data_IF_479995628170
#
_entry.id   IF_479995628170
#
_cell.length_a   1.000
_cell.length_b   1.000
_cell.length_c   1.000
_cell.angle_alpha   90.00
_cell.angle_beta   90.00
_cell.angle_gamma   90.00
#
_symmetry.space_group_name_H-M   'P 1'
#
loop_
_entity.id
_entity.type
_entity.pdbx_description
1 polymer ?
#
# COMPACT_ATOMS: atom_id res chain seq x y z
N UNK A 1 3.95 11.85 8.71
CA UNK A 1 3.18 11.29 9.68
C UNK A 1 4.78 10.66 10.68
N UNK A 2 3.99 10.90 11.96
CA UNK A 2 5.06 10.45 13.27
C UNK A 2 4.75 8.69 13.36
N UNK A 3 5.89 8.23 14.42
CA UNK A 3 5.48 7.32 14.45
C UNK A 3 4.09 6.30 15.05
N UNK A 4 3.82 5.32 14.34
CA UNK A 4 2.32 4.83 14.97
C UNK A 4 2.62 3.72 16.24
N UNK A 5 2.26 4.29 17.52
CA UNK A 5 2.02 3.89 18.25
C UNK A 5 1.01 2.42 18.41
N UNK A 6 1.46 0.98 18.93
CA UNK A 6 0.36 0.28 19.08
C UNK A 6 -0.47 -0.22 17.91
N UNK A 7 0.04 -0.70 16.89
CA UNK A 7 -0.37 -0.99 15.33
C UNK A 7 -0.75 -2.23 15.34
N UNK A 8 -2.09 -2.71 15.25
CA UNK A 8 -2.29 -4.04 14.53
C UNK A 8 -2.77 -4.02 13.36
N UNK A 9 -2.43 -4.71 12.68
CA UNK A 9 -2.69 -5.63 10.85
C UNK A 9 -4.11 -5.33 10.61
N UNK A 10 -4.61 -5.47 9.23
CA UNK A 10 -5.49 -5.57 8.88
C UNK A 10 -5.56 -6.91 8.58
N UNK A 11 -6.44 -7.71 8.48
CA UNK A 11 -7.23 -9.02 8.81
C UNK A 11 -7.06 -9.57 7.45
N UNK A 12 -6.45 -10.52 6.72
CA UNK A 12 -6.40 -11.22 5.43
C UNK A 12 -7.88 -10.57 5.01
N UNK A 13 -9.22 -11.10 5.11
CA UNK A 13 -10.69 -10.57 4.84
C UNK A 13 -10.99 -9.54 4.69
N UNK A 14 -10.41 -8.58 5.58
CA UNK A 14 -10.59 -6.76 5.56
C UNK A 14 -9.26 -6.64 4.13
N UNK A 15 -8.35 -7.33 3.52
CA UNK A 15 -7.81 -7.11 2.54
C UNK A 15 -8.52 -7.48 1.53
N UNK A 16 -9.20 -8.80 1.34
CA UNK A 16 -10.08 -9.17 0.21
C UNK A 16 -10.72 -8.60 -0.04
N UNK A 17 -11.96 -7.95 1.42
CA UNK A 17 -12.73 -7.10 1.46
C UNK A 17 -12.81 -5.65 0.75
N UNK A 18 -11.72 -5.14 1.12
CA UNK A 18 -10.76 -3.58 0.37
C UNK A 18 -10.42 -4.29 -1.37
N UNK A 19 -10.11 -5.05 -1.71
CA UNK A 19 -10.10 -5.30 -3.08
C UNK A 19 -11.36 -5.27 -3.92
N UNK A 20 -12.02 -6.73 -3.54
CA UNK A 20 -13.95 -6.47 -4.01
C UNK A 20 -14.24 -4.54 -3.89
N UNK A 21 -14.70 -4.30 -2.75
CA UNK A 21 -14.85 -3.03 -2.83
C UNK A 21 -14.27 -1.65 -3.78
N UNK A 22 -12.78 -1.85 -3.94
CA UNK A 22 -12.27 -1.36 -4.74
C UNK A 22 -12.66 -1.65 -6.54
N UNK A 23 -13.03 -3.00 -6.63
CA UNK A 23 -13.49 -3.04 -7.77
C UNK A 23 -11.91 -3.85 -8.50
N UNK A 24 -10.95 -3.52 -7.96
CA UNK A 24 -9.75 -4.37 -8.07
C UNK A 24 -9.31 -5.74 -8.36
N UNK A 25 -8.10 -6.41 -9.05
CA UNK A 25 -7.61 -7.45 -9.33
C UNK A 25 -6.51 -6.97 -8.35
N UNK A 26 -5.83 -8.04 -8.33
CA UNK A 26 -4.47 -8.67 -7.34
C UNK A 26 -3.50 -8.24 -8.01
N UNK A 27 -2.92 -7.80 -9.03
CA UNK A 27 -1.97 -6.86 -9.68
C UNK A 27 -2.44 -5.68 -9.42
N UNK A 28 -3.13 -5.04 -9.67
CA UNK A 28 -4.11 -3.69 -9.42
C UNK A 28 -3.65 -3.70 -7.62
N UNK A 29 -4.03 -4.09 -6.69
CA UNK A 29 -3.63 -4.32 -4.81
C UNK A 29 -1.81 -4.41 -5.18
N UNK A 30 -1.11 -5.37 -5.99
CA UNK A 30 0.08 -4.91 -5.66
C UNK A 30 0.66 -3.44 -5.95
N UNK A 31 0.10 -2.88 -6.58
CA UNK A 31 0.47 -1.81 -7.24
C UNK A 31 0.40 -0.52 -6.06
N UNK A 32 -0.82 -0.73 -5.46
CA UNK A 32 -1.45 0.13 -4.56
C UNK A 32 -0.50 -0.03 -3.84
N UNK A 33 0.04 -1.57 -3.09
CA UNK A 33 0.87 -1.66 -2.26
C UNK A 33 2.01 -1.67 -2.35
N UNK A 34 2.27 -1.41 -3.67
CA UNK A 34 4.09 -0.83 -3.99
C UNK A 34 4.29 -2.09 -3.65
N UNK A 35 4.40 -3.19 -4.28
CA UNK A 35 4.97 -4.54 -3.95
C UNK A 35 4.69 -4.78 -5.38
N UNK A 36 5.66 -5.83 -6.10
CA UNK A 36 6.55 -6.09 -7.45
C UNK A 36 4.95 -6.62 -7.77
N UNK A 37 4.12 -7.52 -7.22
CA UNK A 37 3.56 -8.54 -8.24
C UNK A 37 1.84 -8.87 -7.29
N UNK A 38 1.35 -9.74 -8.00
CA UNK A 38 -0.10 -10.46 -7.14
C UNK A 38 -0.02 -11.25 -6.83
N UNK A 39 2.14 -11.80 -6.74
CA UNK A 39 2.14 -13.03 -5.90
C UNK A 39 2.48 -12.32 -4.38
N UNK A 40 2.93 -11.22 -4.42
CA UNK A 40 3.53 -10.91 -3.45
C UNK A 40 2.38 -10.01 -2.26
N UNK A 41 1.66 -9.26 -3.26
CA UNK A 41 0.01 -9.18 -2.73
C UNK A 41 -0.67 -10.56 -1.70
N UNK A 42 -0.31 -11.55 -2.21
CA UNK A 42 -1.31 -12.64 -1.63
C UNK A 42 -0.56 -13.19 -0.72
N UNK A 43 0.67 -13.21 -0.47
CA UNK A 43 0.98 -12.95 0.47
C UNK A 43 0.55 -12.61 2.07
N UNK A 44 -0.25 -11.31 1.94
CA UNK A 44 -0.80 -10.49 2.99
C UNK A 44 -2.74 -11.11 2.76
N UNK A 45 -2.95 -11.87 1.31
CA UNK A 45 -4.40 -12.04 1.84
C UNK A 45 -4.76 -13.72 1.35
N UNK A 46 -3.80 -14.42 1.49
CA UNK A 46 -4.10 -15.88 1.26
C UNK A 46 -2.69 -17.14 1.97
N UNK A 47 -2.80 -18.27 1.94
CA UNK A 47 -2.20 -19.21 2.55
C UNK A 47 -2.74 -19.37 3.94
N UNK A 48 -2.00 -20.63 4.46
CA UNK A 48 -2.43 -20.95 5.62
C UNK A 48 -1.63 -19.89 7.02
N UNK A 49 -0.63 -19.34 6.38
CA UNK A 49 -0.07 -18.27 7.38
C UNK A 49 0.36 -16.88 6.46
N UNK A 50 -0.94 -16.18 6.49
CA UNK A 50 -1.08 -14.86 5.46
C UNK A 50 0.43 -13.88 6.45
N UNK A 51 1.28 -12.88 6.06
CA UNK A 51 2.04 -12.21 6.85
C UNK A 51 1.14 -10.84 7.01
N UNK A 52 1.71 -10.71 8.37
CA UNK A 52 1.42 -9.47 8.64
C UNK A 52 1.98 -8.01 7.98
N UNK A 53 0.70 -7.29 7.49
CA UNK A 53 0.99 -5.92 6.33
C UNK A 53 1.75 -5.04 7.38
N UNK A 54 2.87 -4.44 7.28
CA UNK A 54 3.61 -3.40 8.43
C UNK A 54 2.64 -2.10 8.30
N UNK A 55 2.71 -0.95 9.25
CA UNK A 55 1.93 -0.43 9.17
C UNK A 55 2.49 1.00 7.88
N UNK A 56 4.29 0.98 7.39
CA UNK A 56 4.09 1.72 6.30
C UNK A 56 3.91 0.94 4.85
N UNK A 57 3.71 -0.09 4.59
CA UNK A 57 2.85 -0.38 3.86
C UNK A 57 1.06 0.02 3.60
N UNK A 58 0.77 -0.51 4.43
CA UNK A 58 -0.79 0.04 5.46
C UNK A 58 -1.02 2.19 4.80
N UNK A 59 0.31 2.75 5.14
CA UNK A 59 0.03 3.53 4.99
C UNK A 59 0.59 4.43 3.41
N UNK A 60 1.25 3.13 2.88
CA UNK A 60 1.58 3.80 1.36
C UNK A 60 0.03 3.49 0.78
N UNK A 61 -0.62 2.32 0.78
CA UNK A 61 -2.28 2.26 0.67
C UNK A 61 -2.98 3.06 0.71
N UNK A 62 -3.53 3.27 1.99
CA UNK A 62 -3.88 4.72 2.41
C UNK A 62 -3.81 5.85 2.01
N UNK A 63 -2.39 6.16 1.54
CA UNK A 63 -2.35 7.35 0.80
C UNK A 63 -2.93 7.74 -0.23
N UNK A 64 -2.49 6.55 -1.24
CA UNK A 64 -2.69 6.59 -2.69
C UNK A 64 -4.39 6.64 -2.76
N UNK A 65 -4.80 6.31 -1.72
CA UNK A 65 -6.75 6.26 -1.75
C UNK A 65 -7.01 7.55 -1.38
N UNK A 66 -6.70 8.33 -0.34
CA UNK A 66 -7.23 9.51 -0.01
C UNK A 66 -6.16 10.39 -0.94
N UNK A 67 -5.16 11.04 -1.07
CA UNK A 67 -4.42 12.04 -1.51
C UNK A 67 -4.64 11.87 -3.19
N UNK A 68 -4.78 13.38 -3.62
CA UNK A 68 -5.23 13.13 -5.00
C UNK A 68 -3.70 12.97 -5.74
N UNK A 69 -3.63 13.50 -7.25
CA UNK A 69 -3.07 13.51 -8.22
C UNK A 69 -1.87 14.59 -7.69
N UNK A 70 -2.19 16.06 -7.04
CA UNK A 70 -1.49 17.33 -6.93
C UNK A 70 -0.91 16.95 -5.63
N UNK A 71 -0.99 16.24 -4.73
CA UNK A 71 -0.81 15.61 -3.55
C UNK A 71 0.19 14.98 -3.55
N UNK A 72 -0.05 13.98 -4.37
CA UNK A 72 0.97 12.71 -5.10
C UNK A 72 1.97 13.28 -5.55
N UNK A 73 1.84 14.22 -6.42
CA UNK A 73 2.98 14.99 -6.98
C UNK A 73 4.37 15.20 -6.32
N UNK A 74 3.66 16.14 -5.19
CA UNK A 74 4.20 17.02 -4.08
C UNK A 74 5.04 16.34 -3.21
N UNK A 75 4.41 14.95 -3.47
CA UNK A 75 5.15 13.85 -2.20
C UNK A 75 6.60 13.46 -2.88
N UNK A 76 6.02 12.88 -4.56
CA UNK A 76 7.42 12.64 -5.29
C UNK A 76 8.53 13.90 -5.43
N UNK A 77 8.10 15.00 -5.52
CA UNK A 77 8.84 16.18 -5.54
C UNK A 77 9.71 16.22 -4.24
N UNK A 78 9.29 16.74 -2.99
CA UNK A 78 9.60 16.10 -1.69
C UNK A 78 10.79 15.15 -1.54
N UNK A 79 10.24 13.63 -2.11
CA UNK A 79 11.15 12.42 -2.51
C UNK A 79 12.66 12.34 -3.51
N UNK A 80 12.09 13.60 -4.39
CA UNK A 80 13.55 13.91 -5.22
C UNK A 80 14.18 15.05 -4.32
N UNK A 81 13.46 16.00 -3.67
CA UNK A 81 14.18 16.83 -2.63
C UNK A 81 15.40 15.97 -1.84
N UNK A 82 15.20 15.26 -0.93
CA UNK A 82 15.43 14.56 -0.22
C UNK A 82 16.53 13.45 -0.76
N UNK A 83 16.64 13.74 -2.40
CA UNK A 83 17.49 12.96 -2.89
C UNK A 83 17.50 11.63 -3.69
N UNK A 84 16.02 11.63 -3.61
CA UNK A 84 15.76 9.89 -4.37
C UNK A 84 15.87 10.34 -6.17
N UNK A 85 16.42 9.49 -6.76
CA UNK A 85 16.26 9.91 -8.13
C UNK A 85 14.86 8.51 -9.05
N UNK A 86 13.78 9.66 -9.13
CA UNK A 86 12.40 8.86 -9.78
C UNK A 86 12.61 9.83 -11.01
N UNK A 87 12.77 8.64 -12.13
CA UNK A 87 12.40 8.89 -13.64
C UNK A 87 11.33 8.39 -13.68
N UNK A 88 10.20 9.18 -14.16
CA UNK A 88 8.81 9.30 -14.74
C UNK A 88 9.01 8.19 -15.97
#
# INVERSE_FOLDING_TARGET
MRLIENYTPPTPQELEALKADLGYTGNQMADLAGVASNSQWRKYTGGESPRAMSPHILFFVAAQLVLDKKDLDGILDKMRDIGADISA
#
